data_IF_670640338099
#
_entry.id   IF_670640338099
#
_cell.length_a   1.000
_cell.length_b   1.000
_cell.length_c   1.000
_cell.angle_alpha   90.00
_cell.angle_beta   90.00
_cell.angle_gamma   90.00
#
_symmetry.space_group_name_H-M   'P 1'
#
loop_
_entity.id
_entity.type
_entity.pdbx_description
1 polymer ?
#
# COMPACT_ATOMS: atom_id res chain seq x y z
N UNK A 1 -4.58 8.59 8.53
CA UNK A 1 -3.71 8.04 7.29
C UNK A 1 -3.57 6.29 7.73
N UNK A 2 -3.34 6.04 8.77
CA UNK A 2 -3.37 4.67 9.27
C UNK A 2 -4.49 3.61 8.88
N UNK A 3 -5.61 4.28 9.74
CA UNK A 3 -6.89 3.67 9.21
C UNK A 3 -6.79 3.22 8.14
N UNK A 4 -6.50 4.64 6.88
CA UNK A 4 -6.76 4.17 5.32
C UNK A 4 -6.01 2.84 4.84
N UNK A 5 -4.50 2.91 5.04
CA UNK A 5 -3.41 1.76 5.12
C UNK A 5 -4.08 0.45 5.80
N UNK A 6 -4.57 0.86 6.92
CA UNK A 6 -4.77 -0.80 7.42
C UNK A 6 -6.23 -1.06 6.67
N UNK A 7 -6.98 -0.54 6.08
CA UNK A 7 -8.32 -1.02 5.08
C UNK A 7 -7.63 -1.38 4.24
N UNK A 8 -6.57 -1.24 3.01
CA UNK A 8 -6.19 -1.65 1.83
C UNK A 8 -5.63 -2.60 2.36
N UNK A 9 -4.03 -2.56 3.80
CA UNK A 9 -3.62 -4.18 3.69
C UNK A 9 -4.73 -5.65 3.80
N UNK A 10 -5.88 -4.80 4.54
CA UNK A 10 -6.71 -6.15 5.04
C UNK A 10 -6.92 -6.77 3.38
N UNK A 11 -7.53 -6.10 2.83
CA UNK A 11 -7.87 -5.92 1.38
C UNK A 11 -6.98 -6.96 0.74
N UNK A 12 -5.85 -6.37 1.09
CA UNK A 12 -4.59 -7.00 0.17
C UNK A 12 -4.68 -8.68 0.77
N UNK A 13 -4.46 -9.25 2.31
CA UNK A 13 -4.46 -10.10 2.51
C UNK A 13 -6.15 -11.12 2.31
N UNK A 14 -7.01 -10.11 1.92
CA UNK A 14 -7.82 -10.90 1.61
C UNK A 14 -7.38 -11.58 -0.26
N UNK A 15 -7.30 -10.62 -1.00
CA UNK A 15 -7.15 -10.83 -2.00
C UNK A 15 -5.91 -12.12 -2.09
N UNK A 16 -4.84 -12.07 -1.59
CA UNK A 16 -3.67 -12.60 -1.39
C UNK A 16 -4.31 -14.26 -1.15
N UNK A 17 -5.37 -14.45 -0.53
CA UNK A 17 -5.14 -15.83 0.23
C UNK A 17 -6.51 -16.30 -0.70
N UNK A 18 -7.07 -15.66 -1.57
CA UNK A 18 -8.63 -16.11 -2.23
C UNK A 18 -8.39 -15.94 -3.43
N UNK A 19 -6.97 -15.07 -4.12
CA UNK A 19 -7.25 -14.71 -6.03
C UNK A 19 -5.66 -15.24 -6.25
N UNK A 20 -4.29 -15.07 -5.14
CA UNK A 20 -3.27 -15.66 -5.16
C UNK A 20 -2.39 -16.87 -4.44
N UNK A 21 -3.62 -17.61 -3.80
CA UNK A 21 -3.31 -18.89 -3.16
C UNK A 21 -1.95 -18.92 -1.83
N UNK A 22 -2.27 -17.19 -1.41
CA UNK A 22 -0.99 -17.18 -0.10
C UNK A 22 0.33 -16.74 -0.70
N UNK A 23 0.69 -17.13 -2.45
CA UNK A 23 1.86 -16.42 -2.94
C UNK A 23 1.86 -15.10 -3.86
N UNK A 24 3.45 -14.67 -3.13
CA UNK A 24 3.38 -13.42 -3.83
C UNK A 24 3.50 -13.62 -5.19
N UNK A 25 2.55 -12.92 -5.90
CA UNK A 25 3.20 -12.88 -7.38
C UNK A 25 3.36 -11.19 -7.97
N UNK A 26 3.60 -11.28 -9.21
CA UNK A 26 4.29 -9.59 -9.74
C UNK A 26 2.87 -9.20 -10.04
N UNK A 27 1.74 -10.20 -10.21
CA UNK A 27 0.59 -9.28 -10.62
C UNK A 27 0.02 -8.89 -9.09
N UNK A 28 0.31 -9.37 -8.41
CA UNK A 28 -0.07 -8.86 -6.76
C UNK A 28 0.78 -8.04 -6.01
N UNK A 29 2.12 -7.60 -6.13
CA UNK A 29 2.72 -6.71 -6.35
C UNK A 29 2.52 -5.86 -7.26
N UNK A 30 2.03 -5.52 -8.27
CA UNK A 30 1.27 -4.58 -9.73
C UNK A 30 0.35 -3.87 -8.44
N UNK A 31 -0.81 -4.41 -8.26
CA UNK A 31 -1.85 -3.83 -7.83
C UNK A 31 -1.33 -3.45 -6.48
N UNK A 32 -0.54 -3.74 -5.81
CA UNK A 32 -0.28 -2.80 -4.37
C UNK A 32 0.92 -1.69 -4.71
N UNK A 33 1.31 -1.41 -5.75
CA UNK A 33 2.26 -0.46 -6.06
C UNK A 33 1.40 0.52 -6.47
N UNK A 34 0.82 -0.06 -7.52
CA UNK A 34 -1.02 1.04 -8.20
C UNK A 34 -1.47 1.87 -7.21
N UNK A 35 -1.42 0.48 -6.37
CA UNK A 35 -3.08 1.37 -4.91
C UNK A 35 -1.96 2.50 -4.24
N UNK A 36 -0.60 2.30 -3.85
CA UNK A 36 0.41 2.80 -3.33
C UNK A 36 0.21 4.53 -4.04
N UNK A 37 0.60 4.44 -5.38
CA UNK A 37 0.73 5.58 -6.01
C UNK A 37 -0.45 6.25 -5.90
N UNK A 38 -1.63 5.52 -6.06
CA UNK A 38 -2.91 6.21 -6.05
C UNK A 38 -3.19 6.91 -4.64
N UNK A 39 -2.82 6.44 -3.52
CA UNK A 39 -3.14 7.15 -2.14
C UNK A 39 -1.90 8.09 -2.27
N UNK A 40 -0.92 8.06 -2.72
CA UNK A 40 0.33 9.75 -3.16
C UNK A 40 -0.37 10.64 -3.95
N UNK A 41 -1.00 10.04 -4.62
CA UNK A 41 -2.04 10.91 -5.73
C UNK A 41 -3.19 11.84 -5.11
N UNK A 42 -3.50 11.15 -4.44
CA UNK A 42 -4.38 11.99 -3.28
C UNK A 42 -4.15 13.13 -1.86
N UNK A 43 -2.77 13.12 -2.37
CA UNK A 43 -2.11 14.19 -0.72
C UNK A 43 -1.98 15.44 -1.66
N UNK A 44 -2.21 16.47 -0.70
CA UNK A 44 -2.08 17.81 -1.37
C UNK A 44 -0.41 18.01 -1.34
N UNK A 45 -0.28 18.32 -2.32
CA UNK A 45 1.20 18.35 -2.71
C UNK A 45 2.20 19.35 -2.36
N UNK A 46 0.77 21.01 -2.02
CA UNK A 46 1.30 22.02 -1.52
C UNK A 46 1.33 21.67 -0.27
N UNK A 47 1.15 21.11 0.97
CA UNK A 47 1.00 20.51 2.16
C UNK A 47 2.82 20.45 2.41
N UNK A 48 3.11 21.07 3.62
CA UNK A 48 4.30 21.14 3.63
C UNK A 48 4.88 19.61 4.71
N UNK A 49 4.38 18.86 4.64
CA UNK A 49 4.59 17.20 5.10
C UNK A 49 4.27 16.64 3.80
N UNK A 50 3.97 16.94 2.85
CA UNK A 50 3.82 15.77 1.86
C UNK A 50 5.12 15.23 1.27
N UNK A 51 6.30 15.70 1.20
CA UNK A 51 7.27 14.24 0.94
C UNK A 51 7.09 13.39 2.55
N UNK A 52 7.06 13.91 3.62
CA UNK A 52 7.00 13.08 4.68
C UNK A 52 6.00 11.82 4.95
N UNK A 53 4.72 12.31 4.46
CA UNK A 53 3.90 11.56 4.40
C UNK A 53 3.80 10.36 3.11
N UNK A 54 4.55 11.29 2.05
CA UNK A 54 4.90 9.99 1.20
C UNK A 54 5.90 9.03 1.08
N UNK A 55 7.22 9.51 1.56
CA UNK A 55 7.80 8.65 2.41
C UNK A 55 7.57 7.53 3.78
N UNK A 56 6.35 8.22 4.59
CA UNK A 56 5.58 7.20 5.36
C UNK A 56 4.57 6.18 4.53
N UNK A 57 4.34 6.84 3.67
CA UNK A 57 3.20 5.31 2.91
C UNK A 57 4.52 4.71 2.21
N UNK A 58 5.14 4.73 1.82
CA UNK A 58 6.48 4.04 1.65
C UNK A 58 6.76 3.00 2.52
N UNK A 59 7.19 3.77 3.44
CA UNK A 59 8.06 2.70 4.15
C UNK A 59 6.30 1.63 4.98
N UNK A 60 5.04 2.10 5.45
CA UNK A 60 4.23 1.00 5.58
C UNK A 60 4.05 -0.12 4.52
N UNK A 61 4.22 0.11 2.93
CA UNK A 61 3.91 -0.75 2.24
C UNK A 61 4.83 -1.32 2.02
N UNK A 62 6.34 -0.99 2.41
CA UNK A 62 7.43 -1.76 2.67
C UNK A 62 7.38 -2.55 3.45
N UNK A 63 6.88 -2.23 4.44
CA UNK A 63 6.63 -2.94 6.18
C UNK A 63 5.59 -4.45 5.97
N UNK A 64 4.45 -3.97 5.55
CA UNK A 64 3.53 -4.79 4.47
C UNK A 64 4.33 -6.37 4.08
N UNK A 65 5.07 -5.60 2.98
CA UNK A 65 4.90 -6.73 1.47
C UNK A 65 6.29 -7.41 2.42
N UNK A 66 6.99 -7.10 3.52
CA UNK A 66 8.03 -8.00 4.34
C UNK A 66 7.41 -8.70 5.38
N UNK A 67 6.17 -8.82 5.58
CA UNK A 67 5.76 -9.53 6.62
C UNK A 67 4.66 -10.39 6.10
N UNK A 68 4.91 -10.59 4.64
CA UNK A 68 3.69 -11.47 4.03
C UNK A 68 4.55 -13.12 3.17
#
# INVERSE_FOLDING_TARGET
MDNLLNFYFNMFDNALNTRFNGQLTTEFETIINETKEKIKDTLDVEMKEYTEQCLFIDQQFEEYLANI
#
